data_IF_700747757497
#
_entry.id   IF_700747757497
#
_cell.length_a   1.000
_cell.length_b   1.000
_cell.length_c   1.000
_cell.angle_alpha   90.00
_cell.angle_beta   90.00
_cell.angle_gamma   90.00
#
_symmetry.space_group_name_H-M   'P 1'
#
loop_
_entity.id
_entity.type
_entity.pdbx_description
1 polymer ?
#
# COMPACT_ATOMS: atom_id res chain seq x y z
N UNK A 1 -27.83 38.95 -37.83
CA UNK A 1 -28.36 37.98 -36.93
C UNK A 1 -28.20 36.52 -36.50
N UNK A 2 -27.29 36.43 -35.78
CA UNK A 2 -26.66 35.30 -35.00
C UNK A 2 -27.65 34.32 -34.60
N UNK A 3 -27.20 33.16 -35.64
CA UNK A 3 -27.94 31.71 -35.23
C UNK A 3 -26.69 30.97 -34.52
N UNK A 4 -27.36 31.13 -32.79
CA UNK A 4 -26.66 30.30 -32.18
C UNK A 4 -26.41 29.07 -32.03
N UNK A 5 -25.01 28.05 -32.04
CA UNK A 5 -25.18 26.57 -32.39
C UNK A 5 -25.90 25.94 -31.04
N UNK A 6 -26.21 25.30 -31.36
CA UNK A 6 -27.42 24.44 -30.20
C UNK A 6 -27.04 23.88 -29.45
N UNK A 7 -27.07 23.66 -27.82
CA UNK A 7 -27.39 23.38 -26.49
C UNK A 7 -26.75 21.91 -26.45
N UNK A 8 -25.19 21.40 -26.22
CA UNK A 8 -25.03 20.35 -26.13
C UNK A 8 -25.11 20.01 -24.06
N UNK A 9 -25.98 19.46 -23.90
CA UNK A 9 -26.35 18.89 -22.92
C UNK A 9 -25.81 17.65 -22.87
N UNK A 10 -24.45 17.35 -22.04
CA UNK A 10 -24.23 16.25 -22.01
C UNK A 10 -25.15 15.40 -21.03
N UNK A 11 -25.49 14.37 -21.33
CA UNK A 11 -26.43 13.07 -20.37
C UNK A 11 -26.28 13.61 -19.10
N UNK A 12 -27.11 13.84 -18.23
CA UNK A 12 -26.84 13.52 -16.54
C UNK A 12 -27.70 12.95 -16.36
N UNK A 13 -26.91 11.24 -16.40
CA UNK A 13 -27.39 10.38 -16.08
C UNK A 13 -26.24 10.08 -14.17
N UNK A 14 -26.35 11.09 -13.08
CA UNK A 14 -26.78 10.14 -12.08
C UNK A 14 -25.82 9.51 -11.66
N UNK A 15 -25.33 10.11 -10.75
CA UNK A 15 -24.15 9.90 -9.64
C UNK A 15 -24.82 9.18 -8.90
N UNK A 16 -24.18 8.22 -7.99
CA UNK A 16 -23.31 8.43 -6.38
C UNK A 16 -22.16 7.78 -5.58
N UNK A 17 -21.68 7.58 -6.19
CA UNK A 17 -20.36 6.19 -5.51
C UNK A 17 -19.00 6.87 -5.85
N UNK A 18 -18.64 8.39 -6.58
CA UNK A 18 -17.17 8.06 -6.56
C UNK A 18 -16.50 7.78 -5.14
N UNK A 19 -16.10 6.96 -4.73
CA UNK A 19 -15.54 6.27 -4.50
C UNK A 19 -14.87 6.89 -3.31
N UNK A 20 -15.80 7.46 -2.40
CA UNK A 20 -15.09 8.28 -1.32
C UNK A 20 -13.81 7.26 -0.68
N UNK A 21 -13.64 6.25 -0.75
CA UNK A 21 -13.08 5.03 -0.41
C UNK A 21 -11.64 5.30 -0.97
N UNK A 22 -11.40 5.17 -2.35
CA UNK A 22 -10.20 5.70 -3.09
C UNK A 22 -9.77 7.04 -2.97
N UNK A 23 -10.77 7.91 -2.53
CA UNK A 23 -10.31 9.30 -2.38
C UNK A 23 -9.73 9.30 -1.27
N UNK A 24 -10.09 8.69 -0.36
CA UNK A 24 -9.12 8.75 1.11
C UNK A 24 -8.17 7.64 1.16
N UNK A 25 -8.12 6.63 0.53
CA UNK A 25 -7.16 6.04 0.70
C UNK A 25 -6.18 5.81 -0.54
N UNK A 26 -6.12 6.88 -1.52
CA UNK A 26 -5.30 6.70 -2.62
C UNK A 26 -5.17 5.92 -4.05
N UNK A 27 -5.21 6.23 -4.80
CA UNK A 27 -4.99 5.60 -6.11
C UNK A 27 -3.64 4.68 -5.84
N UNK A 28 -3.90 3.19 -5.88
CA UNK A 28 -2.82 2.30 -5.89
C UNK A 28 -1.57 2.60 -6.98
N UNK A 29 -0.60 2.88 -6.15
CA UNK A 29 0.60 3.41 -7.29
C UNK A 29 1.56 1.85 -7.93
N UNK A 30 1.17 1.78 -8.71
CA UNK A 30 2.57 0.51 -9.59
C UNK A 30 4.01 1.08 -9.34
N UNK A 31 4.77 0.54 -8.58
CA UNK A 31 6.50 0.50 -8.67
C UNK A 31 6.94 -0.67 -9.31
N UNK A 32 7.86 -0.35 -10.12
CA UNK A 32 8.90 -1.73 -10.42
C UNK A 32 10.45 -2.00 -9.39
N UNK A 33 10.54 -2.64 -9.30
CA UNK A 33 11.42 -3.10 -8.80
C UNK A 33 12.08 -4.47 -9.21
N UNK A 34 12.96 -4.69 -8.30
CA UNK A 34 14.19 -6.00 -8.78
C UNK A 34 13.49 -7.34 -9.19
N UNK A 35 12.32 -7.59 -8.27
CA UNK A 35 11.93 -8.92 -8.00
C UNK A 35 10.38 -9.04 -8.76
N UNK A 36 9.95 -7.64 -9.51
CA UNK A 36 8.99 -7.46 -9.99
C UNK A 36 8.13 -5.86 -10.10
N UNK A 37 7.20 -6.16 -10.49
CA UNK A 37 5.89 -4.87 -10.40
C UNK A 37 4.97 -4.86 -8.86
N UNK A 38 4.97 -4.39 -8.36
CA UNK A 38 4.22 -4.17 -7.06
C UNK A 38 3.24 -3.26 -7.07
N UNK A 39 2.21 -3.52 -6.69
CA UNK A 39 1.32 -2.41 -6.55
C UNK A 39 0.85 -2.22 -5.38
N UNK A 40 1.22 -0.63 -4.85
CA UNK A 40 1.32 -0.18 -3.58
C UNK A 40 -0.03 0.76 -3.05
N UNK A 41 -0.39 0.54 -1.65
CA UNK A 41 -1.23 1.75 -1.32
C UNK A 41 -0.96 2.38 -0.34
N UNK A 42 -1.34 3.59 -0.23
CA UNK A 42 -0.76 4.60 1.15
C UNK A 42 -2.27 3.67 2.54
N UNK A 43 -1.92 4.10 3.44
CA UNK A 43 -2.77 3.42 4.52
C UNK A 43 -2.71 4.84 5.76
N UNK A 44 -3.27 5.29 5.82
CA UNK A 44 -3.95 6.65 6.70
C UNK A 44 -3.78 6.00 7.92
N UNK A 45 -3.35 6.81 9.29
CA UNK A 45 -3.26 6.21 10.51
C UNK A 45 -5.03 6.33 10.77
N UNK A 46 -5.61 7.30 10.49
CA UNK A 46 -7.22 6.61 10.85
C UNK A 46 -7.78 5.69 10.08
N UNK A 47 -7.29 5.24 9.48
CA UNK A 47 -7.40 3.81 8.23
C UNK A 47 -6.81 2.54 8.96
N UNK A 48 -5.90 2.60 10.15
CA UNK A 48 -5.00 1.72 10.94
C UNK A 48 -5.75 1.05 11.82
N UNK A 49 -6.63 -0.12 11.37
CA UNK A 49 -7.27 0.08 12.80
C UNK A 49 -6.44 -1.49 13.60
N UNK A 50 -6.21 -2.44 12.94
CA UNK A 50 -5.17 -3.32 13.07
C UNK A 50 -3.63 -3.31 13.08
N UNK A 51 -2.83 -3.93 14.15
CA UNK A 51 -1.79 -4.15 14.07
C UNK A 51 -1.33 -5.24 13.06
N UNK A 52 -0.17 -4.91 12.59
CA UNK A 52 0.25 -5.62 11.36
C UNK A 52 1.98 -5.98 11.36
N UNK A 53 2.29 -6.88 10.82
CA UNK A 53 4.01 -6.75 11.20
C UNK A 53 4.78 -6.44 9.90
N UNK A 54 5.59 -5.80 9.84
CA UNK A 54 6.63 -5.10 8.74
C UNK A 54 7.58 -6.15 8.10
N UNK A 55 7.76 -6.68 7.04
CA UNK A 55 8.42 -7.80 6.97
C UNK A 55 10.10 -7.08 6.96
N UNK A 56 10.05 -5.58 6.44
CA UNK A 56 11.36 -5.19 6.24
C UNK A 56 12.14 -4.77 7.66
N UNK A 57 11.68 -5.04 8.98
CA UNK A 57 12.50 -4.42 10.06
C UNK A 57 11.71 -5.44 11.52
N UNK A 58 10.83 -6.39 10.75
CA UNK A 58 10.19 -7.48 11.57
C UNK A 58 9.29 -6.96 12.85
N UNK A 59 8.89 -5.40 12.34
CA UNK A 59 8.18 -4.86 14.15
C UNK A 59 7.01 -4.61 13.94
N UNK A 60 5.90 -4.57 14.70
CA UNK A 60 4.81 -4.17 15.01
C UNK A 60 4.09 -3.13 14.25
N UNK A 61 3.43 -3.04 13.28
CA UNK A 61 2.67 -1.46 12.74
C UNK A 61 1.46 -1.69 13.01
N UNK A 62 1.49 -0.85 14.36
CA UNK A 62 0.31 -0.75 15.36
C UNK A 62 -0.90 0.23 14.70
N UNK A 63 -2.03 0.14 15.49
CA UNK A 63 -3.10 0.80 14.77
C UNK A 63 -2.99 2.50 14.92
N UNK A 64 -3.62 3.43 14.52
CA UNK A 64 -2.78 4.54 14.15
C UNK A 64 -1.87 5.52 13.38
N UNK A 65 -0.92 4.40 13.17
CA UNK A 65 0.24 4.32 12.05
C UNK A 65 0.06 4.24 10.74
N UNK A 66 0.14 5.77 10.10
CA UNK A 66 0.50 5.45 8.51
C UNK A 66 1.08 4.68 7.91
N UNK A 67 1.04 4.07 7.35
CA UNK A 67 1.49 2.47 6.32
C UNK A 67 1.50 2.53 4.75
N UNK A 68 1.96 1.15 4.29
CA UNK A 68 1.93 0.89 3.18
C UNK A 68 1.82 -0.53 2.93
N UNK A 69 0.83 -0.81 1.98
CA UNK A 69 0.47 -2.17 1.65
C UNK A 69 0.81 -2.43 0.12
N UNK A 70 1.48 -3.48 0.07
CA UNK A 70 2.26 -3.88 -1.21
C UNK A 70 1.69 -5.07 -1.67
N UNK A 71 1.38 -5.74 -2.78
CA UNK A 71 1.24 -6.98 -3.36
C UNK A 71 1.76 -6.90 -4.94
N UNK A 72 2.00 -8.43 -5.42
CA UNK A 72 3.07 -8.07 -6.88
C UNK A 72 1.49 -7.58 -7.88
N UNK A 73 1.86 -7.23 -8.73
CA UNK A 73 1.02 -6.54 -9.94
C UNK A 73 0.86 -7.62 -11.04
N UNK A 74 1.32 -8.89 -10.91
CA UNK A 74 1.82 -9.94 -12.04
C UNK A 74 0.30 -10.47 -11.79
N UNK A 75 -1.11 -9.91 -11.17
CA UNK A 75 -2.33 -10.67 -11.09
C UNK A 75 -2.26 -12.18 -10.09
N UNK A 76 -1.46 -12.72 -9.93
CA UNK A 76 -1.33 -13.88 -8.74
C UNK A 76 -1.53 -14.06 -7.36
N UNK A 77 -1.53 -12.63 -7.38
CA UNK A 77 -1.82 -12.35 -5.57
C UNK A 77 -3.21 -12.19 -5.23
N UNK A 78 -3.53 -13.10 -4.14
CA UNK A 78 -4.85 -13.07 -3.64
C UNK A 78 -5.03 -11.95 -2.89
N UNK A 79 -5.77 -11.57 -1.35
CA UNK A 79 -5.97 -10.46 -0.87
C UNK A 79 -5.06 -11.17 0.31
N UNK A 80 -4.65 -12.23 0.53
CA UNK A 80 -3.79 -12.90 1.37
C UNK A 80 -2.09 -12.73 1.04
N UNK A 81 -1.92 -12.29 -0.13
CA UNK A 81 -0.41 -11.45 -0.65
C UNK A 81 -0.25 -10.13 -0.18
N UNK A 82 -1.26 -9.16 0.06
CA UNK A 82 -0.91 -7.95 1.19
C UNK A 82 -0.09 -7.70 2.31
N UNK A 83 1.25 -7.35 1.85
CA UNK A 83 2.02 -7.49 2.95
C UNK A 83 2.25 -5.80 3.30
N UNK A 84 2.15 -5.46 4.68
CA UNK A 84 1.98 -4.17 5.33
C UNK A 84 3.34 -3.57 5.50
N UNK A 85 3.75 -2.51 5.29
CA UNK A 85 5.44 -1.63 5.63
C UNK A 85 5.21 -0.74 6.10
N UNK A 86 6.06 -0.60 6.76
CA UNK A 86 6.34 1.25 7.26
C UNK A 86 6.31 1.90 5.90
N UNK A 87 5.94 2.71 5.77
CA UNK A 87 6.71 3.89 4.46
C UNK A 87 8.18 3.90 4.39
N UNK A 88 8.56 4.02 5.11
CA UNK A 88 10.62 4.54 5.48
C UNK A 88 11.00 2.68 4.86
N UNK A 89 10.48 1.84 5.71
CA UNK A 89 11.10 0.38 5.39
C UNK A 89 10.44 -0.15 3.88
N UNK A 90 9.33 -0.16 3.30
CA UNK A 90 9.34 -0.52 1.85
C UNK A 90 10.23 0.78 1.13
N UNK A 91 10.41 1.91 0.97
CA UNK A 91 11.41 2.80 0.74
C UNK A 91 12.54 1.84 0.54
N UNK A 92 13.04 1.42 1.42
CA UNK A 92 14.09 0.87 1.57
C UNK A 92 14.37 -0.94 1.79
N UNK A 93 12.93 -1.21 0.86
CA UNK A 93 13.11 -2.78 0.63
C UNK A 93 14.00 -3.64 0.27
N UNK A 94 14.93 -3.16 -0.91
CA UNK A 94 16.38 -3.64 -0.87
C UNK A 94 17.28 -4.48 -0.26
N UNK A 95 17.50 -3.25 0.84
CA UNK A 95 18.63 -3.19 1.90
C UNK A 95 17.94 -3.43 3.11
N UNK A 96 17.17 -3.58 3.44
CA UNK A 96 15.99 -3.82 4.56
C UNK A 96 15.54 -5.42 4.54
N UNK A 97 16.25 -6.19 5.29
CA UNK A 97 15.42 -7.84 5.63
C UNK A 97 15.18 -7.77 7.07
N UNK A 98 14.41 -8.06 7.63
CA UNK A 98 14.00 -8.73 9.20
C UNK A 98 15.74 -9.03 9.66
N UNK A 99 16.24 -8.47 10.54
CA UNK A 99 17.59 -8.38 11.42
C UNK A 99 17.07 -9.92 12.13
N UNK A 100 17.51 -11.08 11.08
CA UNK A 100 17.66 -12.45 11.92
C UNK A 100 19.05 -12.35 12.89
N UNK A 101 17.99 -11.86 13.98
CA UNK A 101 18.61 -11.86 15.49
C UNK A 101 19.46 -13.66 15.36
N UNK A 102 20.81 -13.81 14.58
CA UNK A 102 21.43 -15.13 15.13
C UNK A 102 21.91 -14.87 16.31
N UNK A 103 20.95 -15.93 17.49
CA UNK A 103 22.00 -15.70 18.38
C UNK A 103 23.20 -15.91 18.93
N UNK A 104 23.02 -14.02 19.46
CA UNK A 104 24.61 -14.06 19.86
C UNK A 104 24.98 -14.80 21.25
N UNK A 105 24.01 -15.74 21.59
CA UNK A 105 24.40 -16.38 23.10
C UNK A 105 24.29 -17.78 22.61
N UNK A 106 25.57 -18.75 21.66
CA UNK A 106 25.73 -20.29 21.36
C UNK A 106 26.34 -19.90 23.16
N UNK A 107 26.38 -21.20 24.52
CA UNK A 107 26.97 -21.25 25.30
C UNK A 107 28.34 -21.72 24.70
N UNK A 108 29.13 -21.29 25.28
CA UNK A 108 30.85 -21.51 25.53
C UNK A 108 30.48 -22.76 26.26
N UNK A 109 30.80 -23.91 25.94
CA UNK A 109 31.41 -25.37 26.62
C UNK A 109 32.92 -25.15 26.62
N UNK A 110 33.31 -24.45 27.49
CA UNK A 110 34.96 -24.33 27.82
C UNK A 110 35.45 -26.02 28.42
#
# INVERSE_FOLDING_TARGET
MTVSPRRNRPRRDENPQLDSDRVRQGVPTVQQWRDGDWQVRGISGGASVKTYRCPGCDQEIRPGVAHLVAWPADGAGDLTDRRHWHSGCWRARDRRGPNLQRGRSAPRYG
#
